data_IF_122500026636
#
_entry.id   IF_122500026636
#
_cell.length_a   1.000
_cell.length_b   1.000
_cell.length_c   1.000
_cell.angle_alpha   90.00
_cell.angle_beta   90.00
_cell.angle_gamma   90.00
#
_symmetry.space_group_name_H-M   'P 1'
#
loop_
_entity.id
_entity.type
_entity.pdbx_description
1 polymer ?
#
# COMPACT_ATOMS: atom_id res chain seq x y z
N UNK A 1 33.62 -2.19 -12.91
CA UNK A 1 32.40 -2.98 -12.36
C UNK A 1 32.68 -4.14 -11.63
N UNK A 2 32.80 -3.68 -9.99
CA UNK A 2 32.88 -4.72 -8.85
C UNK A 2 32.11 -4.30 -8.07
N UNK A 3 31.11 -5.26 -7.88
CA UNK A 3 30.37 -5.32 -6.35
C UNK A 3 29.97 -4.55 -6.08
N UNK A 4 28.59 -4.37 -6.64
CA UNK A 4 26.99 -3.73 -5.57
C UNK A 4 26.49 -4.93 -5.05
N UNK A 5 27.31 -5.60 -4.41
CA UNK A 5 26.43 -6.64 -3.36
C UNK A 5 25.36 -5.58 -2.82
N UNK A 6 24.43 -5.45 -2.54
CA UNK A 6 23.56 -6.37 -2.66
C UNK A 6 22.75 -6.98 -1.09
N UNK A 7 23.10 -5.49 -0.27
CA UNK A 7 22.64 -6.08 0.59
C UNK A 7 22.66 -4.70 2.06
N UNK A 8 23.28 -3.63 1.24
CA UNK A 8 23.40 -2.34 1.90
C UNK A 8 22.12 -1.78 2.19
N UNK A 9 21.60 -1.79 2.90
CA UNK A 9 20.11 -1.33 3.59
C UNK A 9 20.01 0.28 2.81
N UNK A 10 20.95 0.86 2.88
CA UNK A 10 21.18 2.46 2.94
C UNK A 10 21.07 2.79 1.22
N UNK A 11 22.00 1.65 0.34
CA UNK A 11 22.22 2.16 -0.71
C UNK A 11 20.66 1.60 -1.22
N UNK A 12 20.21 0.59 -0.55
CA UNK A 12 18.64 0.12 -1.62
C UNK A 12 17.16 1.81 -1.19
N UNK A 13 17.69 2.07 0.24
CA UNK A 13 16.72 2.98 0.41
C UNK A 13 16.96 4.61 -0.67
N UNK A 14 18.61 5.14 -0.60
CA UNK A 14 19.04 5.83 -1.83
C UNK A 14 18.38 5.54 -3.19
N UNK A 15 18.56 4.15 -3.62
CA UNK A 15 18.12 4.37 -4.93
C UNK A 15 16.50 3.88 -5.07
N UNK A 16 16.29 3.39 -4.16
CA UNK A 16 14.35 3.77 -3.83
C UNK A 16 14.05 4.87 -4.74
N UNK A 17 14.19 5.86 -3.53
CA UNK A 17 13.91 7.35 -3.87
C UNK A 17 14.71 8.19 -4.99
N UNK A 18 15.51 7.79 -5.05
CA UNK A 18 15.92 8.29 -6.75
C UNK A 18 14.64 7.62 -7.48
N UNK A 19 14.78 6.63 -7.83
CA UNK A 19 13.88 5.62 -8.78
C UNK A 19 12.45 6.05 -8.20
N UNK A 20 11.84 6.35 -7.49
CA UNK A 20 10.73 7.14 -7.37
C UNK A 20 10.17 8.17 -7.65
N UNK A 21 11.14 8.76 -8.41
CA UNK A 21 10.54 10.17 -8.95
C UNK A 21 10.71 9.90 -10.60
N UNK A 22 11.37 8.50 -10.89
CA UNK A 22 11.92 8.62 -12.64
C UNK A 22 10.55 7.67 -12.96
N UNK A 23 8.80 8.37 -13.26
CA UNK A 23 8.61 7.35 -13.78
C UNK A 23 8.67 6.56 -15.40
N UNK A 24 9.57 7.14 -15.39
CA UNK A 24 10.12 6.51 -16.94
C UNK A 24 10.72 4.82 -16.63
N UNK A 25 11.45 4.54 -15.64
CA UNK A 25 11.79 3.76 -15.06
C UNK A 25 10.58 2.37 -14.83
N UNK A 26 9.34 2.55 -14.85
CA UNK A 26 8.30 1.53 -14.19
C UNK A 26 8.19 0.12 -15.05
N UNK A 27 8.38 0.33 -16.21
CA UNK A 27 8.73 -0.79 -17.03
C UNK A 27 9.49 -1.87 -16.25
N UNK A 28 11.03 -1.12 -16.45
CA UNK A 28 11.97 -1.88 -16.00
C UNK A 28 11.66 -2.22 -14.36
N UNK A 29 11.49 -1.39 -13.22
CA UNK A 29 11.03 -1.89 -12.21
C UNK A 29 10.31 -3.03 -11.87
N UNK A 30 9.19 -2.87 -12.91
CA UNK A 30 8.46 -4.58 -13.04
C UNK A 30 8.91 -5.96 -12.89
N UNK A 31 9.55 -5.76 -13.69
CA UNK A 31 10.53 -6.69 -14.87
C UNK A 31 11.75 -7.24 -13.53
N UNK A 32 12.61 -6.20 -12.72
CA UNK A 32 13.20 -6.52 -12.06
C UNK A 32 12.34 -6.93 -10.34
N UNK A 33 11.00 -6.33 -9.95
CA UNK A 33 10.52 -7.16 -8.84
C UNK A 33 9.92 -9.05 -9.45
N UNK A 34 9.61 -8.89 -10.89
CA UNK A 34 9.52 -10.09 -10.65
C UNK A 34 10.69 -11.29 -10.27
N UNK A 35 11.91 -10.85 -10.73
CA UNK A 35 13.00 -11.76 -10.53
C UNK A 35 13.13 -11.47 -9.29
N UNK A 36 13.27 -10.75 -8.65
CA UNK A 36 13.87 -10.38 -7.78
C UNK A 36 13.47 -11.33 -6.03
N UNK A 37 14.20 -11.47 -5.57
CA UNK A 37 13.71 -12.67 -3.75
C UNK A 37 13.86 -11.81 -2.76
N UNK A 38 14.98 -11.07 -2.80
CA UNK A 38 15.56 -10.38 -1.47
C UNK A 38 14.06 -9.33 -1.21
N UNK A 39 14.24 -9.79 -0.16
CA UNK A 39 12.44 -9.13 1.00
C UNK A 39 13.23 -7.46 0.64
N UNK A 40 13.92 -6.80 0.93
CA UNK A 40 14.51 -5.47 1.17
C UNK A 40 14.78 -5.03 -0.28
N UNK A 41 15.26 -5.49 -0.79
CA UNK A 41 15.02 -5.08 -2.74
C UNK A 41 13.66 -5.48 -3.17
N UNK A 42 12.92 -6.19 -3.24
CA UNK A 42 11.51 -6.41 -3.57
C UNK A 42 11.17 -5.01 -3.12
N UNK A 43 11.08 -4.88 -1.90
CA UNK A 43 10.20 -3.85 -1.02
C UNK A 43 11.01 -2.14 -1.55
N UNK A 44 11.58 -2.08 -1.49
CA UNK A 44 12.43 -0.51 -2.34
C UNK A 44 11.86 -0.57 -3.72
N UNK A 45 11.82 -1.51 -4.74
CA UNK A 45 11.27 -1.86 -5.87
C UNK A 45 10.04 -1.37 -5.88
N UNK A 46 8.93 -2.28 -4.94
CA UNK A 46 7.66 -2.06 -5.29
C UNK A 46 7.39 -0.37 -4.54
N UNK A 47 8.42 0.31 -3.31
CA UNK A 47 8.31 1.44 -2.91
C UNK A 47 8.62 2.92 -4.20
N UNK A 48 9.60 2.53 -4.96
CA UNK A 48 9.35 3.32 -6.10
C UNK A 48 8.53 3.09 -7.33
N UNK A 49 7.85 2.25 -7.29
CA UNK A 49 6.29 2.02 -8.25
C UNK A 49 5.12 2.44 -7.52
N UNK A 50 5.22 2.75 -6.38
CA UNK A 50 3.85 3.76 -5.48
C UNK A 50 4.09 4.95 -6.20
N UNK A 51 5.43 5.04 -5.80
CA UNK A 51 5.07 6.86 -6.04
C UNK A 51 4.91 7.10 -7.59
N UNK A 52 5.25 6.07 -8.80
CA UNK A 52 4.82 6.42 -9.92
C UNK A 52 3.07 6.66 -10.35
N UNK A 53 2.41 6.36 -9.34
CA UNK A 53 0.79 6.23 -9.55
C UNK A 53 0.58 5.69 -10.67
N UNK A 54 1.27 4.80 -11.45
CA UNK A 54 0.74 4.01 -12.51
C UNK A 54 -0.48 2.85 -12.70
N UNK A 55 -1.48 3.59 -12.81
CA UNK A 55 -2.82 2.59 -12.42
C UNK A 55 -2.56 0.97 -13.44
N UNK A 56 -1.82 1.06 -14.17
CA UNK A 56 -1.38 -0.44 -14.64
C UNK A 56 -0.18 -1.37 -13.79
N UNK A 57 -0.18 -1.01 -12.61
CA UNK A 57 0.32 -1.59 -11.42
C UNK A 57 -0.93 -2.05 -10.43
N UNK A 58 -2.10 -1.45 -10.52
CA UNK A 58 -3.16 -1.72 -9.81
C UNK A 58 -3.57 -3.41 -9.37
N UNK A 59 -3.59 -3.95 -10.16
CA UNK A 59 -3.91 -5.71 -10.25
C UNK A 59 -2.33 -6.09 -9.51
N UNK A 60 -1.54 -6.04 -10.23
CA UNK A 60 0.15 -6.21 -9.51
C UNK A 60 -0.23 -5.80 -7.73
N UNK A 61 -0.77 -5.03 -7.43
CA UNK A 61 -0.68 -4.85 -5.84
C UNK A 61 -1.60 -5.05 -5.07
N UNK A 62 -2.61 -5.62 -5.87
CA UNK A 62 -3.84 -6.46 -5.30
C UNK A 62 -3.22 -7.77 -5.30
N UNK A 63 -2.29 -8.54 -6.41
CA UNK A 63 -2.30 -9.89 -6.29
C UNK A 63 -1.27 -9.86 -5.32
N UNK A 64 0.08 -9.42 -5.36
CA UNK A 64 1.23 -8.88 -3.80
C UNK A 64 0.78 -9.02 -2.70
N UNK A 65 -0.39 -8.11 -2.55
CA UNK A 65 -1.04 -8.00 -0.83
C UNK A 65 -1.84 -9.78 -0.68
N UNK A 66 -2.42 -10.19 -1.79
CA UNK A 66 -3.12 -11.25 -1.08
C UNK A 66 -2.39 -12.45 -1.11
N UNK A 67 -0.91 -12.30 -1.95
CA UNK A 67 0.16 -13.57 -1.27
C UNK A 67 0.58 -13.66 0.03
N UNK A 68 0.02 -14.63 0.72
CA UNK A 68 0.85 -14.96 1.85
C UNK A 68 1.82 -15.80 2.27
N UNK A 69 2.54 -16.21 0.75
CA UNK A 69 4.46 -16.29 0.67
C UNK A 69 4.88 -15.67 0.93
N UNK A 70 4.37 -14.28 -0.03
CA UNK A 70 5.24 -12.92 0.28
C UNK A 70 5.68 -12.52 1.84
N UNK A 71 6.27 -11.74 1.73
CA UNK A 71 7.18 -11.17 3.23
C UNK A 71 5.85 -9.92 3.57
N UNK A 72 5.55 -10.03 4.77
CA UNK A 72 4.87 -8.75 5.08
C UNK A 72 4.79 -7.17 4.62
N UNK A 73 6.06 -7.31 4.74
CA UNK A 73 6.52 -5.87 4.12
C UNK A 73 6.50 -5.48 2.81
N UNK A 74 6.34 -6.51 1.97
CA UNK A 74 6.26 -6.46 0.42
C UNK A 74 4.93 -6.05 0.16
N UNK A 75 3.72 -7.29 1.09
CA UNK A 75 2.67 -7.30 1.53
C UNK A 75 1.92 -5.60 1.49
N UNK A 76 2.75 -5.11 2.90
CA UNK A 76 2.23 -3.57 3.34
C UNK A 76 2.49 -3.17 2.49
N UNK A 77 3.73 -2.37 1.78
CA UNK A 77 4.06 -1.74 0.70
C UNK A 77 3.09 -1.90 -0.43
N UNK A 78 2.38 -3.04 -0.67
CA UNK A 78 1.17 -2.86 -1.64
C UNK A 78 0.13 -2.60 -1.66
N UNK A 79 -0.43 -2.78 -0.22
CA UNK A 79 -1.26 -1.71 0.10
C UNK A 79 -1.01 -0.40 0.41
N UNK A 80 -0.37 0.47 1.14
CA UNK A 80 0.53 1.44 0.77
C UNK A 80 0.36 2.04 -0.71
N UNK A 81 0.91 1.05 -1.52
CA UNK A 81 0.53 2.36 -3.31
C UNK A 81 -0.86 2.01 -3.60
N UNK A 82 -1.62 1.18 -3.25
CA UNK A 82 -2.56 1.60 -3.62
C UNK A 82 -3.80 2.32 -3.08
N UNK A 83 -3.08 2.77 -1.86
CA UNK A 83 -3.80 4.02 -1.26
C UNK A 83 -3.53 5.46 -1.83
N UNK A 84 -2.45 5.67 -2.42
CA UNK A 84 -1.86 6.58 -3.18
C UNK A 84 -2.63 6.79 -5.01
N UNK A 85 -3.43 5.78 -5.01
CA UNK A 85 -3.59 5.55 -6.20
C UNK A 85 -5.35 5.74 -6.37
N UNK A 86 -6.10 5.44 -4.75
CA UNK A 86 -7.54 5.33 -4.77
C UNK A 86 -8.53 6.83 -5.27
N UNK A 87 -8.11 7.89 -5.52
CA UNK A 87 -8.26 8.59 -5.97
C UNK A 87 -9.29 8.95 -7.22
N UNK A 88 -8.07 8.20 -8.10
CA UNK A 88 -7.67 8.15 -9.39
C UNK A 88 -9.07 6.97 -10.12
N UNK A 89 -9.46 6.11 -8.91
CA UNK A 89 -10.23 5.33 -9.52
C UNK A 89 -11.74 5.75 -8.40
N UNK A 90 -12.56 5.20 -9.56
CA UNK A 90 -14.00 5.36 -9.43
C UNK A 90 -14.47 4.56 -8.09
N UNK A 91 -15.28 5.15 -7.38
CA UNK A 91 -16.14 4.12 -6.04
C UNK A 91 -16.78 2.69 -6.28
N UNK A 92 -17.21 3.01 -7.70
CA UNK A 92 -18.59 2.07 -8.53
C UNK A 92 -17.75 0.93 -9.56
N UNK A 93 -16.77 1.22 -9.50
CA UNK A 93 -16.00 0.51 -10.76
C UNK A 93 -15.81 -1.58 -9.62
N UNK A 94 -15.36 -1.94 -10.69
CA UNK A 94 -14.81 -3.17 -10.44
C UNK A 94 -13.59 -3.74 -10.14
N UNK A 95 -12.59 -2.45 -9.80
CA UNK A 95 -11.72 -2.57 -10.20
C UNK A 95 -11.04 -2.12 -8.46
N UNK A 96 -12.24 -0.93 -8.30
CA UNK A 96 -12.43 -0.70 -6.84
C UNK A 96 -12.97 -1.75 -5.65
N UNK A 97 -13.81 -2.48 -6.34
CA UNK A 97 -14.46 -3.93 -5.32
C UNK A 97 -13.45 -4.48 -4.91
N UNK A 98 -12.68 -5.10 -6.27
CA UNK A 98 -11.95 -6.23 -5.84
C UNK A 98 -10.43 -5.90 -4.99
N UNK A 99 -10.14 -4.44 -4.85
CA UNK A 99 -8.91 -3.39 -4.29
C UNK A 99 -9.71 -3.72 -2.96
N UNK A 100 -10.88 -3.21 -2.96
CA UNK A 100 -11.48 -3.40 -1.26
C UNK A 100 -11.71 -4.68 -0.75
N UNK A 101 -12.11 -5.15 -1.46
CA UNK A 101 -11.81 -7.38 -0.96
C UNK A 101 -10.70 -7.42 -0.51
N UNK A 102 -9.02 -7.62 -1.44
CA UNK A 102 -8.13 -7.59 -0.82
C UNK A 102 -7.62 -6.88 0.36
N UNK A 103 -7.88 -5.48 0.85
CA UNK A 103 -7.39 -5.03 1.56
C UNK A 103 -8.80 -5.12 3.00
N UNK A 104 -9.60 -5.40 2.36
CA UNK A 104 -10.34 -6.26 4.26
C UNK A 104 -10.06 -7.59 4.64
N UNK A 105 -9.73 -8.47 3.56
CA UNK A 105 -9.11 -9.59 3.82
C UNK A 105 -7.32 -9.11 4.65
N UNK A 106 -6.90 -8.27 4.31
CA UNK A 106 -5.61 -7.66 4.31
C UNK A 106 -5.33 -7.65 6.26
N UNK A 107 -6.32 -6.65 6.60
CA UNK A 107 -6.81 -6.89 7.85
C UNK A 107 -7.28 -8.22 8.99
N UNK A 108 -6.62 -9.23 8.41
CA UNK A 108 -6.87 -10.06 9.19
C UNK A 108 -5.38 -10.87 9.00
N UNK A 109 -4.42 -9.95 7.98
CA UNK A 109 -3.05 -10.31 7.97
C UNK A 109 -2.69 -11.20 9.55
N UNK A 110 -1.93 -11.91 9.55
CA UNK A 110 -1.06 -11.85 10.45
C UNK A 110 0.05 -11.01 11.07
N UNK A 111 0.36 -10.52 10.21
CA UNK A 111 1.27 -8.96 10.17
C UNK A 111 1.00 -7.99 10.51
N UNK A 112 1.01 -7.44 11.77
CA UNK A 112 0.54 -5.72 12.20
C UNK A 112 0.79 -4.87 11.07
N UNK A 113 2.40 -4.75 10.73
CA UNK A 113 2.67 -3.88 9.67
C UNK A 113 1.43 -4.02 8.44
N UNK A 114 0.71 -5.32 7.83
CA UNK A 114 -0.08 -5.30 6.82
C UNK A 114 -1.30 -4.93 7.23
N UNK A 115 -1.87 -5.30 8.61
CA UNK A 115 -3.22 -4.84 8.87
C UNK A 115 -3.34 -3.13 9.02
N UNK A 116 -2.15 -2.78 9.35
CA UNK A 116 -1.80 -0.99 9.64
C UNK A 116 -2.18 -0.52 8.29
N UNK A 117 -1.11 -1.46 6.94
CA UNK A 117 -1.55 -0.64 5.56
C UNK A 117 -2.46 -0.34 5.55
N UNK A 118 -2.95 -1.55 5.22
CA UNK A 118 -4.28 -1.95 5.14
C UNK A 118 -5.75 -1.46 5.46
N UNK A 119 -5.77 -1.07 6.68
CA UNK A 119 -6.58 0.37 7.63
C UNK A 119 -6.48 1.76 6.81
N UNK A 120 -4.56 1.97 6.33
CA UNK A 120 -4.51 3.18 5.95
C UNK A 120 -5.49 3.26 4.67
N UNK A 121 -5.18 1.97 3.98
CA UNK A 121 -5.55 2.13 2.51
C UNK A 121 -6.81 1.91 2.23
N UNK A 122 -7.93 1.90 3.11
CA UNK A 122 -9.11 1.69 3.16
C UNK A 122 -9.36 3.38 3.26
N UNK A 123 -8.31 3.66 4.74
CA UNK A 123 -8.63 5.44 4.85
C UNK A 123 -8.28 6.11 3.61
N UNK A 124 -7.85 5.42 2.75
CA UNK A 124 -7.37 6.69 1.72
C UNK A 124 -8.44 6.86 0.27
N UNK A 125 -9.41 5.51 0.43
CA UNK A 125 -10.55 5.45 -0.36
C UNK A 125 -11.80 6.77 -0.64
N UNK A 126 -11.66 6.88 0.95
CA UNK A 126 -12.53 8.23 0.61
C UNK A 126 -13.89 7.30 0.30
N UNK A 127 -14.93 6.40 0.70
CA UNK A 127 -15.99 5.38 0.64
C UNK A 127 -16.27 5.25 2.04
N UNK A 128 -17.93 6.25 2.33
CA UNK A 128 -18.41 5.84 3.58
C UNK A 128 -18.65 4.98 4.25
N UNK A 129 -19.17 3.72 3.04
CA UNK A 129 -19.44 2.58 3.59
C UNK A 129 -18.35 1.38 4.04
N UNK A 130 -17.04 1.82 4.05
CA UNK A 130 -16.17 1.15 4.62
C UNK A 130 -15.97 1.96 6.15
N UNK A 131 -16.25 2.86 7.17
CA UNK A 131 -16.31 3.57 8.39
C UNK A 131 -16.26 2.13 9.23
N UNK A 132 -17.70 1.59 8.85
CA UNK A 132 -17.93 0.02 10.04
C UNK A 132 -16.66 -0.59 9.89
N UNK A 133 -16.05 -0.99 8.61
CA UNK A 133 -15.12 -1.92 8.87
C UNK A 133 -13.31 -1.55 9.80
N UNK A 134 -13.50 0.57 9.75
CA UNK A 134 -12.11 0.76 10.39
C UNK A 134 -12.78 1.06 11.21
N UNK A 135 -13.69 0.85 11.85
CA UNK A 135 -14.25 0.67 13.45
C UNK A 135 -13.50 -0.37 14.14
N UNK A 136 -14.08 -1.64 13.53
CA UNK A 136 -13.95 -2.54 14.17
C UNK A 136 -12.24 -3.08 14.43
N UNK A 137 -11.84 -2.28 13.84
CA UNK A 137 -9.71 -2.48 13.82
C UNK A 137 -9.66 -1.24 14.97
N UNK A 138 -10.48 -0.57 15.77
CA UNK A 138 -10.42 0.16 17.13
C UNK A 138 -9.72 -1.21 18.09
N UNK A 139 -10.10 -2.19 17.78
CA UNK A 139 -10.02 -3.36 19.33
C UNK A 139 -8.58 -3.82 18.56
N UNK A 140 -7.77 -3.52 17.42
CA UNK A 140 -6.65 -3.95 17.52
C UNK A 140 -5.80 -2.77 18.29
N UNK A 141 -4.95 -3.33 18.99
CA UNK A 141 -4.22 -2.52 19.95
C UNK A 141 -2.85 -2.90 19.64
N UNK A 142 -2.21 -3.86 18.68
CA UNK A 142 -0.95 -4.45 18.62
C UNK A 142 -0.19 -3.40 17.98
N UNK A 143 0.95 -2.78 18.62
CA UNK A 143 1.85 -2.04 18.41
C UNK A 143 2.35 -2.57 17.04
N UNK A 144 3.10 -1.40 16.37
CA UNK A 144 3.36 -1.77 14.77
C UNK A 144 4.96 -0.86 14.53
N UNK A 145 5.83 -2.07 14.56
CA UNK A 145 7.61 -1.35 14.88
C UNK A 145 7.72 -0.72 13.55
N UNK A 146 8.32 0.70 13.45
CA UNK A 146 8.60 1.48 12.60
C UNK A 146 7.14 2.13 12.18
N UNK A 147 6.50 2.37 12.72
CA UNK A 147 5.25 2.91 12.57
C UNK A 147 4.99 3.95 13.75
N UNK A 148 3.78 4.89 13.66
CA UNK A 148 3.44 5.36 14.53
C UNK A 148 1.98 4.76 14.92
N UNK A 149 2.31 4.52 16.70
CA UNK A 149 1.34 3.63 17.25
C UNK A 149 0.90 2.24 17.32
N UNK A 150 -0.75 2.12 17.27
CA UNK A 150 -1.16 0.53 17.14
C UNK A 150 -1.85 0.86 15.80
N UNK A 151 -2.61 -0.46 15.00
CA UNK A 151 -3.55 -0.26 14.68
C UNK A 151 -5.06 0.22 14.78
N UNK A 152 -5.09 0.28 15.99
CA UNK A 152 -6.16 0.80 16.29
C UNK A 152 -6.30 2.72 16.12
N UNK A 153 -4.68 3.01 16.81
CA UNK A 153 -4.59 4.41 16.37
C UNK A 153 -4.65 4.88 14.86
N UNK A 154 -4.12 3.87 14.04
CA UNK A 154 -4.69 4.23 12.55
C UNK A 154 -5.76 4.36 11.99
N UNK A 155 -6.71 2.86 12.66
CA UNK A 155 -7.93 3.19 12.46
C UNK A 155 -9.05 4.31 13.33
N UNK A 156 -8.37 4.86 13.76
CA UNK A 156 -8.85 6.33 14.20
C UNK A 156 -8.41 7.47 13.22
N UNK A 157 -7.62 7.50 12.44
CA UNK A 157 -6.83 8.34 11.71
C UNK A 157 -7.09 8.11 10.47
N UNK A 158 -7.45 7.00 10.23
CA UNK A 158 -8.11 5.99 8.40
C UNK A 158 -10.21 6.86 8.95
N UNK A 159 -10.36 6.88 9.53
CA UNK A 159 -11.66 7.65 9.39
C UNK A 159 -12.00 8.89 9.18
N UNK A 160 -11.17 9.47 10.15
CA UNK A 160 -10.69 11.10 9.58
C UNK A 160 -10.54 11.65 7.87
N UNK A 161 -9.87 10.94 7.74
CA UNK A 161 -9.40 10.56 6.47
C UNK A 161 -10.08 10.94 5.32
N UNK A 162 -10.58 9.33 5.41
CA UNK A 162 -11.75 8.73 4.86
C UNK A 162 -13.14 9.91 4.50
N UNK A 163 -13.23 10.81 5.81
CA UNK A 163 -14.51 11.56 5.46
C UNK A 163 -13.72 12.86 4.87
N UNK A 164 -12.69 13.29 5.15
CA UNK A 164 -11.46 14.09 4.02
C UNK A 164 -12.03 14.03 2.77
N UNK A 165 -11.60 13.01 2.46
CA UNK A 165 -11.48 12.54 1.02
C UNK A 165 -12.81 12.27 0.32
N UNK A 166 -13.98 11.62 0.99
CA UNK A 166 -15.22 11.26 0.73
C UNK A 166 -15.71 13.26 0.42
N UNK A 167 -15.27 13.95 1.23
CA UNK A 167 -15.71 15.36 1.02
C UNK A 167 -15.27 16.49 -0.59
N UNK A 168 -13.98 15.65 -0.45
CA UNK A 168 -13.25 16.40 -1.91
C UNK A 168 -13.87 15.61 -3.34
N UNK A 169 -14.56 14.01 -3.02
CA UNK A 169 -14.96 13.24 -4.00
C UNK A 169 -16.07 13.80 -4.53
N UNK A 170 -17.24 14.65 -3.82
CA UNK A 170 -17.54 15.25 -3.98
C UNK A 170 -18.20 16.54 -4.63
N UNK A 171 -16.95 17.13 -4.21
CA UNK A 171 -16.45 18.69 -4.66
C UNK A 171 -16.00 18.30 -6.53
N UNK A 172 -15.60 17.41 -6.24
CA UNK A 172 -14.90 16.99 -7.89
C UNK A 172 -15.82 16.03 -8.68
N UNK A 173 -16.73 15.91 -8.48
CA UNK A 173 -17.66 15.01 -9.19
C UNK A 173 -17.64 13.52 -9.66
N UNK A 174 -16.65 12.90 -8.59
CA UNK A 174 -16.15 11.62 -8.94
C UNK A 174 -16.57 10.45 -7.84
#
# INVERSE_FOLDING_TARGET
>A
MKDIVGSDLGAIVEASKLLSSDCSTTATLLKLLEAERRVEARQGLLYALCWHGDLGTWDLMIHILADLQEAPKVRGQAAEGLSYMFMSVRTDSREFEAAVHALRDALKDPSPEVRYCAVHALGSTGHPPLIPVLQEMREDRTPVPGWVGTVSDEASRAIEMLEGLHRMRLKNGC
#
